data_IF_672673582019
#
_entry.id   IF_672673582019
#
_cell.length_a   1.000
_cell.length_b   1.000
_cell.length_c   1.000
_cell.angle_alpha   90.00
_cell.angle_beta   90.00
_cell.angle_gamma   90.00
#
_symmetry.space_group_name_H-M   'P 1'
#
loop_
_entity.id
_entity.type
_entity.pdbx_description
1 polymer ?
#
# COMPACT_ATOMS: atom_id res chain seq x y z
N UNK A 1 12.06 20.17 -15.17
CA UNK A 1 11.41 18.87 -15.36
C UNK A 1 10.76 18.83 -16.69
N UNK A 2 11.37 17.64 -17.79
CA UNK A 2 10.95 17.82 -19.07
C UNK A 2 9.58 16.59 -18.58
N UNK A 3 8.64 16.47 -19.23
CA UNK A 3 7.37 16.42 -19.60
C UNK A 3 6.91 15.97 -20.96
N UNK A 4 7.32 14.93 -21.61
CA UNK A 4 7.27 14.25 -23.14
C UNK A 4 5.92 13.94 -22.96
N UNK A 5 5.04 14.61 -23.75
CA UNK A 5 3.47 14.42 -23.32
C UNK A 5 3.00 13.41 -24.91
N UNK A 6 2.25 12.05 -25.01
CA UNK A 6 1.57 11.84 -26.09
C UNK A 6 0.43 12.64 -26.68
N UNK A 7 0.77 12.36 -28.02
CA UNK A 7 -0.34 12.89 -28.93
C UNK A 7 -1.84 13.56 -28.47
N UNK A 8 -2.60 12.24 -27.82
CA UNK A 8 -3.63 12.16 -27.06
C UNK A 8 -3.93 13.40 -25.98
N UNK A 9 -3.01 13.78 -25.45
CA UNK A 9 -2.61 14.86 -24.13
C UNK A 9 -2.48 15.64 -24.70
N UNK A 10 -1.53 16.32 -25.46
CA UNK A 10 -1.53 17.49 -26.14
C UNK A 10 -2.53 17.95 -26.79
N UNK A 11 -3.35 17.05 -27.84
CA UNK A 11 -4.31 17.68 -27.93
C UNK A 11 -5.56 17.73 -27.35
N UNK A 12 -5.42 16.92 -25.90
CA UNK A 12 -6.55 17.22 -24.74
C UNK A 12 -6.07 18.72 -24.55
N UNK A 13 -4.90 18.79 -24.33
CA UNK A 13 -4.68 20.59 -23.60
C UNK A 13 -4.80 21.78 -24.20
N UNK A 14 -4.97 21.42 -25.59
CA UNK A 14 -4.52 22.20 -27.02
C UNK A 14 -3.20 23.04 -27.23
N UNK A 15 -2.34 22.40 -27.04
CA UNK A 15 -1.01 22.84 -27.13
C UNK A 15 -0.40 22.57 -28.17
N UNK A 16 0.66 22.76 -28.54
CA UNK A 16 1.92 22.02 -29.20
C UNK A 16 3.50 22.30 -29.38
N UNK A 17 3.85 21.44 -28.04
CA UNK A 17 5.00 21.33 -27.42
C UNK A 17 5.98 21.61 -28.29
N UNK A 18 7.35 22.03 -27.98
CA UNK A 18 8.92 21.42 -28.84
C UNK A 18 9.06 20.14 -28.85
N UNK A 19 9.88 19.53 -29.43
CA UNK A 19 10.43 18.04 -29.55
C UNK A 19 11.29 18.33 -28.03
N UNK A 20 11.20 16.56 -27.53
CA UNK A 20 12.13 16.29 -26.85
C UNK A 20 13.35 16.74 -26.87
N UNK A 21 14.09 17.37 -25.67
CA UNK A 21 15.58 17.42 -25.80
C UNK A 21 16.43 16.07 -25.47
N UNK A 22 17.46 15.75 -26.64
CA UNK A 22 17.71 14.46 -26.37
C UNK A 22 18.86 14.37 -25.13
N UNK A 23 19.50 15.65 -24.92
CA UNK A 23 20.99 15.75 -24.09
C UNK A 23 20.79 15.60 -22.86
N UNK A 24 19.08 15.42 -21.96
CA UNK A 24 18.66 15.70 -20.54
C UNK A 24 19.07 14.43 -19.68
N UNK A 25 19.46 14.41 -18.63
CA UNK A 25 19.26 13.53 -17.42
C UNK A 25 17.98 12.85 -17.48
N UNK A 26 17.77 11.98 -17.73
CA UNK A 26 16.40 10.93 -18.22
C UNK A 26 15.76 10.88 -16.74
N UNK A 27 16.40 11.04 -15.21
CA UNK A 27 15.87 11.10 -14.33
C UNK A 27 15.06 12.09 -14.14
N UNK A 28 15.27 13.34 -14.71
CA UNK A 28 14.43 14.64 -14.81
C UNK A 28 13.40 14.54 -15.72
N UNK A 29 13.38 13.63 -16.85
CA UNK A 29 12.83 13.38 -17.73
C UNK A 29 10.76 12.37 -17.51
N UNK A 30 9.97 12.88 -18.10
CA UNK A 30 8.99 12.04 -17.72
C UNK A 30 8.33 11.76 -19.18
N UNK A 31 7.26 10.81 -19.49
CA UNK A 31 6.50 10.51 -20.16
C UNK A 31 4.77 10.45 -19.53
N UNK A 32 3.73 11.80 -20.36
CA UNK A 32 2.66 11.05 -19.91
C UNK A 32 1.74 10.96 -20.60
N UNK A 33 0.51 10.28 -20.14
CA UNK A 33 -0.60 9.90 -21.19
C UNK A 33 -2.08 10.39 -20.41
N UNK A 34 -3.03 10.78 -21.14
CA UNK A 34 -4.24 10.92 -20.62
C UNK A 34 -5.02 9.52 -21.11
N UNK A 35 -5.88 8.75 -19.95
CA UNK A 35 -6.49 7.46 -20.19
C UNK A 35 -7.50 7.56 -19.43
N UNK A 36 -8.86 6.49 -20.32
CA UNK A 36 -9.96 6.34 -19.12
C UNK A 36 -9.39 4.91 -18.10
N UNK A 37 -10.06 5.27 -17.17
CA UNK A 37 -10.10 4.23 -16.17
C UNK A 37 -11.06 2.99 -16.51
N UNK A 38 -11.76 3.01 -17.23
CA UNK A 38 -12.92 1.85 -17.79
C UNK A 38 -13.31 2.44 -19.06
N UNK A 39 -13.75 1.10 -19.92
CA UNK A 39 -14.60 1.75 -21.39
C UNK A 39 -16.14 1.51 -21.28
N UNK A 40 -16.37 1.40 -19.88
CA UNK A 40 -17.88 1.83 -19.33
C UNK A 40 -18.55 2.78 -19.19
N UNK A 41 -20.03 3.56 -19.20
CA UNK A 41 -20.39 4.80 -19.20
C UNK A 41 -20.25 5.31 -18.70
N UNK A 42 -19.53 5.33 -17.09
CA UNK A 42 -18.90 6.21 -15.95
C UNK A 42 -17.39 6.58 -16.01
N UNK A 43 -17.01 7.10 -16.94
CA UNK A 43 -15.47 7.27 -17.31
C UNK A 43 -14.76 7.93 -16.48
N UNK A 44 -14.08 7.99 -15.34
CA UNK A 44 -13.39 8.59 -15.22
C UNK A 44 -11.97 9.08 -16.34
N UNK A 45 -11.64 9.40 -15.84
CA UNK A 45 -9.60 9.89 -16.72
C UNK A 45 -8.51 10.11 -15.58
N UNK A 46 -7.71 9.44 -15.95
CA UNK A 46 -6.05 9.41 -15.37
C UNK A 46 -5.51 10.13 -15.99
N UNK A 47 -4.75 11.07 -15.19
CA UNK A 47 -3.46 11.26 -16.04
C UNK A 47 -2.42 10.38 -15.60
N UNK A 48 -1.31 9.58 -15.94
CA UNK A 48 -0.21 8.89 -16.27
C UNK A 48 1.10 9.45 -16.59
N UNK A 49 2.29 9.23 -15.73
CA UNK A 49 3.25 9.57 -15.79
C UNK A 49 4.33 8.37 -15.18
N UNK A 50 5.74 8.25 -16.28
CA UNK A 50 6.01 7.40 -16.38
C UNK A 50 7.97 8.03 -16.38
N UNK A 51 8.76 7.77 -15.50
CA UNK A 51 9.64 8.36 -15.79
C UNK A 51 10.96 7.53 -16.54
N UNK A 52 11.67 8.35 -17.07
CA UNK A 52 12.04 7.73 -18.32
C UNK A 52 13.38 6.69 -17.83
N UNK A 53 14.14 7.05 -16.60
CA UNK A 53 15.10 6.48 -16.45
C UNK A 53 14.63 5.34 -15.61
N UNK A 54 13.98 5.20 -14.78
CA UNK A 54 13.81 4.01 -13.68
C UNK A 54 11.93 3.55 -14.03
N UNK A 55 11.29 4.00 -15.18
CA UNK A 55 9.77 3.50 -14.76
C UNK A 55 8.81 3.59 -13.91
N UNK A 56 9.20 4.12 -12.87
CA UNK A 56 8.77 5.26 -11.62
C UNK A 56 7.16 5.96 -12.13
N UNK A 57 6.18 5.31 -11.83
CA UNK A 57 5.35 5.53 -12.20
C UNK A 57 4.05 6.50 -11.42
N UNK A 58 3.31 7.82 -11.94
CA UNK A 58 2.31 8.12 -11.17
C UNK A 58 1.20 8.65 -11.77
N UNK A 59 0.18 8.10 -10.64
CA UNK A 59 -1.00 8.40 -11.53
C UNK A 59 -2.01 9.44 -10.68
N UNK A 60 -2.94 10.39 -11.35
CA UNK A 60 -3.60 10.98 -11.00
C UNK A 60 -5.50 10.38 -11.28
N UNK A 61 -6.43 9.92 -10.45
CA UNK A 61 -7.34 9.84 -11.05
C UNK A 61 -8.18 10.98 -10.41
N UNK A 62 -9.83 11.00 -11.78
CA UNK A 62 -10.61 11.48 -11.44
C UNK A 62 -10.21 13.07 -12.08
N UNK A 63 -9.08 13.21 -12.81
CA UNK A 63 -8.97 14.51 -14.03
C UNK A 63 -9.89 14.54 -14.90
N UNK A 64 -10.09 15.63 -14.69
CA UNK A 64 -11.34 16.76 -16.10
C UNK A 64 -10.65 17.30 -16.80
N UNK A 65 -10.68 17.13 -17.93
CA UNK A 65 -10.61 18.41 -19.12
C UNK A 65 -10.77 19.55 -18.66
N UNK A 66 -11.20 20.18 -17.54
CA UNK A 66 -11.35 21.82 -17.18
C UNK A 66 -10.04 21.75 -16.28
N UNK A 67 -9.19 20.61 -15.94
CA UNK A 67 -8.60 20.53 -14.77
C UNK A 67 -7.19 20.72 -15.67
N UNK A 68 -7.34 20.11 -16.59
CA UNK A 68 -5.98 20.28 -17.83
C UNK A 68 -5.57 21.85 -17.70
N UNK A 69 -5.87 22.89 -17.23
CA UNK A 69 -5.45 23.82 -17.13
C UNK A 69 -3.95 24.39 -16.23
N UNK A 70 -4.12 23.89 -15.11
CA UNK A 70 -3.45 23.37 -14.40
C UNK A 70 -2.63 22.46 -14.28
N UNK A 71 -2.42 21.93 -15.51
CA UNK A 71 -1.79 20.46 -15.47
C UNK A 71 -0.57 19.98 -15.08
N UNK A 72 0.46 21.19 -15.59
CA UNK A 72 1.93 21.19 -14.97
C UNK A 72 2.12 21.00 -13.34
N UNK A 73 1.46 22.00 -12.63
CA UNK A 73 1.26 21.72 -11.21
C UNK A 73 0.92 20.71 -10.72
N UNK A 74 -0.13 20.04 -11.59
CA UNK A 74 -0.52 18.73 -11.05
C UNK A 74 0.50 17.50 -11.25
N UNK A 75 1.15 17.51 -12.17
CA UNK A 75 1.78 16.48 -12.69
C UNK A 75 3.02 16.51 -11.25
N UNK A 76 3.53 17.82 -11.13
CA UNK A 76 4.66 18.17 -10.48
C UNK A 76 4.48 17.69 -9.03
N UNK A 77 3.17 18.38 -8.40
CA UNK A 77 2.84 17.72 -6.93
C UNK A 77 2.09 16.10 -6.90
N UNK A 78 1.68 15.77 -8.19
CA UNK A 78 1.17 14.18 -8.15
C UNK A 78 2.70 13.10 -7.80
N UNK A 79 4.18 13.90 -8.93
CA UNK A 79 5.31 13.07 -8.37
C UNK A 79 5.91 13.45 -7.20
N UNK A 80 5.77 14.31 -6.25
CA UNK A 80 5.73 14.32 -5.18
C UNK A 80 5.38 13.72 -3.82
N UNK A 81 3.93 13.80 -3.95
CA UNK A 81 2.92 13.34 -3.06
C UNK A 81 3.12 11.33 -3.07
N UNK A 82 3.18 10.63 -4.71
CA UNK A 82 3.44 9.56 -4.50
C UNK A 82 5.05 9.03 -4.09
N UNK A 83 5.80 9.92 -3.97
CA UNK A 83 7.04 9.34 -2.86
C UNK A 83 6.98 9.72 -1.55
N UNK A 84 6.26 10.81 -1.75
CA UNK A 84 6.33 10.96 -0.12
C UNK A 84 5.10 10.06 1.04
N UNK A 85 4.17 9.82 0.14
CA UNK A 85 3.31 8.38 -0.07
C UNK A 85 4.20 6.95 0.85
N UNK A 86 5.25 6.60 -0.05
CA UNK A 86 6.24 5.83 0.55
C UNK A 86 7.36 6.06 1.01
N UNK A 87 6.73 6.97 2.16
CA UNK A 87 7.37 7.26 3.35
C UNK A 87 9.26 7.56 3.32
N UNK A 88 9.31 8.35 1.65
CA UNK A 88 10.48 8.67 1.64
C UNK A 88 10.84 9.82 2.44
N UNK A 89 12.26 10.01 2.51
CA UNK A 89 12.64 11.33 3.36
C UNK A 89 12.31 12.43 2.60
N UNK A 90 11.78 13.83 3.18
CA UNK A 90 10.82 14.84 3.04
C UNK A 90 12.00 15.27 1.96
N UNK A 91 13.58 15.59 2.79
CA UNK A 91 14.32 16.47 1.87
C UNK A 91 15.53 15.85 0.89
N UNK A 92 14.83 14.49 0.67
CA UNK A 92 15.99 13.74 -0.39
C UNK A 92 14.58 14.19 -1.43
N UNK A 93 12.86 13.89 -1.35
CA UNK A 93 12.11 14.12 -2.11
C UNK A 93 12.03 16.23 -2.82
N UNK A 94 12.42 16.73 -1.67
CA UNK A 94 12.48 18.13 -1.72
C UNK A 94 13.73 18.35 -2.43
N UNK A 95 14.64 18.06 -2.60
CA UNK A 95 15.99 18.63 -3.61
C UNK A 95 15.82 17.82 -4.71
N UNK A 96 15.39 16.23 -5.08
CA UNK A 96 15.48 16.24 -6.41
C UNK A 96 14.04 17.15 -7.31
N UNK A 97 13.36 17.42 -6.52
CA UNK A 97 12.09 18.31 -6.95
C UNK A 97 12.92 19.68 -7.41
N UNK A 98 13.73 20.59 -6.41
CA UNK A 98 14.15 21.58 -6.82
C UNK A 98 15.77 21.43 -7.80
N UNK A 99 15.78 20.05 -8.03
CA UNK A 99 16.65 20.07 -9.24
C UNK A 99 16.50 19.60 -10.43
N UNK A 100 15.13 18.96 -10.16
CA UNK A 100 14.31 18.53 -11.69
C UNK A 100 13.71 20.20 -11.81
N UNK A 101 13.73 21.23 -11.61
CA UNK A 101 12.99 22.65 -11.86
C UNK A 101 11.74 22.27 -12.06
N UNK A 102 11.13 23.47 -13.06
CA UNK A 102 9.84 23.94 -13.61
C UNK A 102 9.46 22.99 -14.35
N UNK A 103 7.89 22.40 -14.72
CA UNK A 103 7.57 21.93 -15.98
C UNK A 103 7.86 22.40 -16.97
N UNK A 104 8.86 21.46 -18.35
CA UNK A 104 8.69 22.13 -19.61
C UNK A 104 8.32 20.82 -21.06
N UNK A 105 6.89 21.63 -21.14
CA UNK A 105 6.40 20.20 -21.81
C UNK A 105 6.93 20.28 -23.65
N UNK A 106 7.19 18.55 -23.99
CA UNK A 106 7.87 18.03 -24.59
C UNK A 106 6.73 17.56 -26.00
N UNK A 107 6.69 16.99 -26.99
CA UNK A 107 5.97 15.95 -27.80
C UNK A 107 6.98 14.47 -27.30
N UNK A 108 6.43 13.62 -27.01
CA UNK A 108 6.59 12.26 -27.04
C UNK A 108 6.84 11.42 -28.36
N UNK A 109 8.00 11.18 -29.12
CA UNK A 109 8.33 10.61 -30.48
C UNK A 109 8.79 9.22 -30.33
N UNK A 110 9.33 8.80 -29.00
CA UNK A 110 9.41 7.29 -28.88
C UNK A 110 8.52 6.50 -28.45
N UNK A 111 8.59 5.37 -29.60
CA UNK A 111 7.63 4.57 -29.26
C UNK A 111 7.59 3.23 -28.01
N UNK A 112 9.00 3.77 -28.05
CA UNK A 112 9.18 2.39 -26.42
C UNK A 112 8.60 3.32 -24.92
N UNK A 113 8.90 4.74 -24.73
CA UNK A 113 7.99 4.78 -23.61
C UNK A 113 6.33 5.13 -24.24
N UNK A 114 6.28 5.63 -25.04
CA UNK A 114 4.75 5.11 -25.53
C UNK A 114 4.31 4.02 -25.02
N UNK A 115 5.10 2.33 -24.98
CA UNK A 115 4.27 1.42 -24.54
C UNK A 115 4.46 1.23 -23.45
N UNK A 116 5.58 1.75 -22.59
CA UNK A 116 5.74 1.67 -21.28
C UNK A 116 4.49 2.74 -20.55
N UNK A 117 4.40 3.78 -20.97
CA UNK A 117 2.95 4.04 -20.30
C UNK A 117 1.50 4.16 -20.91
N UNK A 118 1.74 2.81 -21.75
CA UNK A 118 0.54 2.25 -21.62
C UNK A 118 0.17 1.36 -21.29
N UNK A 119 1.12 0.83 -20.89
CA UNK A 119 1.02 -0.48 -19.80
C UNK A 119 0.90 -0.28 -18.41
N UNK A 120 1.66 1.36 -18.12
CA UNK A 120 1.23 1.64 -16.55
C UNK A 120 -0.02 1.95 -16.39
N UNK A 121 -0.12 2.35 -17.04
CA UNK A 121 -1.61 3.31 -17.33
C UNK A 121 -2.86 2.36 -17.12
N UNK A 122 -2.54 1.02 -18.06
CA UNK A 122 -3.61 -0.30 -17.90
C UNK A 122 -3.52 -0.88 -16.55
N UNK A 123 -2.34 -0.97 -15.34
CA UNK A 123 -1.88 -1.36 -14.15
C UNK A 123 -2.88 -0.46 -13.57
N UNK A 124 -2.70 0.69 -13.26
CA UNK A 124 -3.62 1.85 -12.70
C UNK A 124 -4.91 1.62 -13.15
N UNK A 125 -5.56 1.48 -13.61
CA UNK A 125 -6.78 0.96 -14.21
C UNK A 125 -7.40 0.05 -13.46
N UNK A 126 -6.50 -1.16 -13.65
CA UNK A 126 -6.77 -2.46 -13.07
C UNK A 126 -7.00 -1.86 -10.77
N UNK A 127 -5.68 -1.42 -10.92
CA UNK A 127 -5.74 -0.85 -9.45
C UNK A 127 -6.79 -0.14 -8.76
N UNK A 128 -7.47 0.87 -9.53
CA UNK A 128 -8.72 1.32 -9.36
C UNK A 128 -9.93 0.83 -9.28
N UNK A 129 -10.22 0.17 -10.06
CA UNK A 129 -11.00 -0.94 -10.22
C UNK A 129 -11.18 -1.80 -9.18
N UNK A 130 -9.87 -2.68 -8.43
CA UNK A 130 -10.30 -3.24 -7.38
C UNK A 130 -10.64 -2.02 -6.38
N UNK A 131 -10.06 -0.98 -6.13
CA UNK A 131 -9.55 -0.37 -4.55
C UNK A 131 -11.37 0.24 -4.49
N UNK A 132 -11.40 0.85 -5.85
CA UNK A 132 -12.52 2.01 -5.63
C UNK A 132 -14.31 1.70 -6.60
N UNK A 133 -14.09 0.40 -6.93
CA UNK A 133 -15.53 -0.11 -7.68
C UNK A 133 -16.56 -0.22 -6.27
N UNK A 134 -17.62 0.27 -6.49
CA UNK A 134 -18.86 0.52 -5.27
C UNK A 134 -18.44 1.80 -4.48
N UNK A 135 -17.63 2.45 -4.36
CA UNK A 135 -17.03 3.17 -3.57
C UNK A 135 -17.63 4.65 -3.92
N UNK A 136 -17.83 5.31 -3.54
CA UNK A 136 -18.04 7.07 -3.71
C UNK A 136 -16.74 7.94 -4.63
N UNK A 137 -17.13 8.35 -5.18
CA UNK A 137 -15.96 9.25 -6.21
C UNK A 137 -15.16 9.85 -5.26
N UNK A 138 -13.60 9.55 -5.12
CA UNK A 138 -12.54 9.56 -4.64
C UNK A 138 -11.35 10.18 -5.92
N UNK A 139 -10.69 11.43 -5.46
CA UNK A 139 -9.83 12.11 -6.07
C UNK A 139 -8.58 11.54 -5.28
N UNK A 140 -7.60 10.96 -6.07
CA UNK A 140 -6.06 10.45 -5.45
C UNK A 140 -5.12 10.47 -6.75
N UNK A 141 -4.25 11.22 -6.05
CA UNK A 141 -2.96 11.43 -7.28
C UNK A 141 -1.88 10.43 -6.77
N UNK A 142 -1.96 9.29 -5.88
CA UNK A 142 -1.12 8.44 -5.24
C UNK A 142 -1.26 7.06 -6.32
N UNK A 143 -2.51 6.96 -7.02
CA UNK A 143 -3.05 5.52 -7.69
C UNK A 143 -1.83 4.80 -8.36
N UNK A 144 -0.67 5.92 -8.65
CA UNK A 144 0.41 5.16 -9.80
C UNK A 144 1.27 4.13 -8.38
N UNK A 145 1.09 3.98 -7.48
CA UNK A 145 1.82 3.66 -6.54
C UNK A 145 2.16 2.51 -6.74
N UNK A 146 1.42 1.62 -6.72
CA UNK A 146 0.94 -0.21 -7.38
C UNK A 146 1.39 -0.27 -7.86
N UNK A 147 1.91 0.28 -9.23
CA UNK A 147 2.30 0.09 -10.64
C UNK A 147 3.77 0.10 -9.99
N UNK A 148 4.46 0.68 -9.25
CA UNK A 148 5.37 0.48 -8.97
C UNK A 148 6.17 -0.61 -8.13
N UNK A 149 5.00 -1.54 -7.65
CA UNK A 149 5.50 -2.65 -6.77
C UNK A 149 5.51 -3.73 -7.75
N UNK A 150 5.23 -3.68 -9.33
CA UNK A 150 5.36 -4.71 -10.25
C UNK A 150 6.53 -5.47 -11.00
N UNK A 151 7.10 -6.06 -10.85
CA UNK A 151 8.34 -6.28 -11.79
C UNK A 151 8.11 -6.35 -13.34
N UNK A 152 8.49 -5.60 -14.14
CA UNK A 152 9.13 -4.81 -15.06
C UNK A 152 9.98 -5.32 -15.85
N UNK A 153 10.11 -4.92 -17.49
CA UNK A 153 11.06 -5.69 -18.31
C UNK A 153 11.38 -6.97 -18.62
N UNK A 154 9.78 -7.76 -18.35
CA UNK A 154 10.37 -9.33 -18.39
C UNK A 154 10.09 -9.63 -20.00
N UNK A 155 10.07 -8.56 -20.81
CA UNK A 155 9.94 -9.01 -22.29
C UNK A 155 11.44 -8.72 -23.15
N UNK A 156 12.37 -8.76 -21.77
CA UNK A 156 13.91 -9.22 -22.65
C UNK A 156 14.11 -10.43 -22.07
N UNK A 157 15.66 -10.72 -21.40
CA UNK A 157 15.73 -11.66 -20.39
C UNK A 157 15.09 -11.48 -19.04
N UNK A 158 14.62 -12.68 -18.60
CA UNK A 158 14.29 -12.88 -17.70
C UNK A 158 14.76 -12.68 -16.25
N UNK A 159 15.86 -12.49 -16.53
CA UNK A 159 16.96 -12.01 -15.40
C UNK A 159 17.25 -10.56 -15.41
N UNK A 160 16.86 -9.78 -15.97
CA UNK A 160 16.79 -8.02 -16.43
C UNK A 160 15.57 -7.34 -16.13
N UNK A 161 14.65 -8.49 -15.34
CA UNK A 161 13.30 -7.75 -14.62
C UNK A 161 13.74 -6.87 -13.68
N UNK A 162 13.38 -5.73 -13.49
CA UNK A 162 13.64 -4.80 -12.39
C UNK A 162 11.91 -4.22 -11.00
N UNK A 163 12.36 -3.59 -10.16
CA UNK A 163 11.09 -2.97 -9.46
C UNK A 163 11.23 -1.51 -9.53
N UNK A 164 10.35 -0.51 -10.06
CA UNK A 164 10.11 0.90 -10.54
C UNK A 164 10.70 1.40 -8.93
N UNK A 165 10.07 1.31 -8.53
CA UNK A 165 10.37 1.64 -7.16
C UNK A 165 11.69 1.98 -6.26
N UNK A 166 12.10 0.34 -6.40
CA UNK A 166 13.56 0.18 -6.05
C UNK A 166 14.76 0.80 -6.95
N UNK A 167 14.51 1.18 -8.08
CA UNK A 167 15.09 1.67 -9.08
C UNK A 167 15.34 2.97 -8.77
N UNK A 168 14.00 3.96 -8.69
CA UNK A 168 13.66 4.99 -8.43
C UNK A 168 14.32 5.73 -7.31
N UNK A 169 14.26 5.14 -5.63
CA UNK A 169 14.54 5.32 -4.49
C UNK A 169 16.33 5.12 -4.84
N UNK A 170 16.82 4.70 -5.26
CA UNK A 170 18.80 4.33 -5.80
C UNK A 170 18.93 5.50 -6.24
N UNK A 171 18.15 5.27 -7.19
CA UNK A 171 18.78 6.59 -8.24
C UNK A 171 18.35 8.04 -7.59
N UNK A 172 17.89 8.23 -6.41
CA UNK A 172 17.40 9.64 -5.72
C UNK A 172 18.42 9.23 -4.91
N UNK A 173 18.68 8.16 -3.89
CA UNK A 173 19.83 8.74 -3.10
C UNK A 173 21.12 8.80 -3.53
N UNK A 174 21.21 7.98 -4.35
CA UNK A 174 22.45 8.67 -5.47
C UNK A 174 22.59 9.86 -5.91
N UNK A 175 21.94 10.98 -6.59
CA UNK A 175 21.70 11.93 -6.93
C UNK A 175 21.86 12.98 -5.82
N UNK A 176 21.07 12.64 -5.02
CA UNK A 176 21.23 13.54 -3.66
C UNK A 176 22.20 13.76 -2.69
N UNK A 177 22.42 12.31 -2.64
CA UNK A 177 23.83 11.98 -1.08
C UNK A 177 22.70 11.39 -0.13
N UNK A 178 21.39 11.63 -0.20
CA UNK A 178 20.58 11.62 1.04
C UNK A 178 19.77 10.42 1.48
N UNK A 179 19.94 9.62 2.10
CA UNK A 179 19.23 8.50 2.99
C UNK A 179 17.75 8.76 2.12
N UNK A 180 17.43 7.47 2.03
CA UNK A 180 16.09 7.30 1.56
C UNK A 180 14.69 7.51 2.33
N UNK A 181 14.73 6.78 3.26
CA UNK A 181 13.55 6.83 4.53
C UNK A 181 14.68 7.63 5.84
N UNK A 182 14.02 8.54 6.34
CA UNK A 182 13.63 8.88 7.50
C UNK A 182 12.94 9.36 8.10
N UNK A 183 12.24 8.78 8.93
CA UNK A 183 10.80 9.20 9.79
C UNK A 183 10.74 8.47 10.76
N UNK A 184 10.03 8.58 12.10
CA UNK A 184 9.78 7.77 13.29
C UNK A 184 8.92 7.07 13.05
N UNK A 185 9.03 5.84 13.47
CA UNK A 185 8.43 4.42 13.25
C UNK A 185 8.35 3.79 14.61
N UNK A 186 7.52 2.74 14.48
CA UNK A 186 7.32 2.38 15.98
C UNK A 186 7.14 1.01 15.57
N UNK A 187 7.88 0.08 16.69
CA UNK A 187 8.16 -1.42 16.65
C UNK A 187 7.12 -2.06 17.70
N UNK A 188 6.27 -2.62 17.09
CA UNK A 188 5.01 -3.45 17.14
C UNK A 188 5.25 -5.28 17.55
N UNK A 189 4.45 -5.98 18.38
CA UNK A 189 4.18 -7.05 18.76
C UNK A 189 2.72 -7.57 18.71
N UNK A 190 2.07 -8.34 17.83
CA UNK A 190 0.84 -8.29 17.48
C UNK A 190 0.94 -9.57 17.57
N UNK A 191 -0.66 -10.26 18.95
CA UNK A 191 -0.89 -11.34 19.13
C UNK A 191 -1.80 -11.76 19.21
N UNK A 192 -2.02 -12.64 18.50
CA UNK A 192 -3.61 -13.50 18.02
C UNK A 192 -3.13 -14.64 19.35
N UNK A 193 -4.05 -14.97 20.42
CA UNK A 193 -3.90 -15.87 21.57
C UNK A 193 -5.12 -16.88 20.68
N UNK A 194 -4.80 -18.22 20.77
CA UNK A 194 -5.24 -18.98 20.38
C UNK A 194 -5.56 -20.57 20.98
N UNK A 195 -5.59 -20.40 22.57
CA UNK A 195 -5.33 -21.04 23.56
C UNK A 195 -4.82 -22.38 23.68
N UNK A 196 -4.55 -23.15 22.90
CA UNK A 196 -3.42 -24.22 21.85
C UNK A 196 -1.83 -23.06 21.95
N UNK A 197 -1.72 -22.19 21.47
CA UNK A 197 -0.64 -21.17 21.13
C UNK A 197 -0.74 -20.20 20.79
N UNK A 198 0.44 -19.48 20.82
CA UNK A 198 0.27 -17.70 20.41
C UNK A 198 0.40 -17.86 18.43
N UNK A 199 0.04 -16.87 17.95
CA UNK A 199 0.79 -16.69 16.47
C UNK A 199 0.80 -15.10 16.63
N UNK A 200 1.82 -15.36 16.77
CA UNK A 200 2.48 -13.44 16.91
C UNK A 200 3.41 -12.73 15.73
N UNK A 201 3.52 -11.42 15.72
CA UNK A 201 3.95 -11.40 14.60
C UNK A 201 4.81 -9.97 15.18
N UNK A 202 5.78 -9.75 15.06
CA UNK A 202 6.45 -8.47 15.13
C UNK A 202 6.55 -7.71 14.13
N UNK A 203 6.29 -6.32 14.25
CA UNK A 203 6.43 -5.59 12.63
C UNK A 203 7.35 -4.26 13.27
N UNK A 204 7.70 -3.22 12.32
CA UNK A 204 8.18 -2.35 12.25
C UNK A 204 7.12 -1.40 11.48
N UNK A 205 6.16 -0.32 11.88
CA UNK A 205 5.47 0.29 11.04
C UNK A 205 6.12 1.48 11.04
N UNK A 206 5.59 2.83 9.73
CA UNK A 206 5.67 4.52 10.17
C UNK A 206 4.70 4.62 11.40
N UNK A 207 5.18 5.51 12.57
CA UNK A 207 4.06 6.17 12.96
C UNK A 207 3.48 6.69 12.72
N UNK A 208 2.99 8.01 11.60
CA UNK A 208 2.17 7.87 11.18
C UNK A 208 1.41 7.21 10.15
N UNK A 209 1.32 5.58 10.18
CA UNK A 209 0.81 4.95 9.65
C UNK A 209 -0.70 5.03 10.10
N UNK A 210 -2.15 5.25 8.44
CA UNK A 210 -2.91 5.04 9.00
C UNK A 210 -3.79 4.07 9.59
N UNK A 211 -5.00 4.00 10.68
CA UNK A 211 -5.19 2.60 11.06
C UNK A 211 -6.17 1.69 9.67
N UNK A 212 -6.59 2.78 8.31
CA UNK A 212 -6.86 1.65 7.39
C UNK A 212 -5.78 1.27 6.55
N UNK A 213 -4.55 1.67 6.33
CA UNK A 213 -3.64 0.81 6.24
C UNK A 213 -3.12 -0.07 7.18
N UNK A 214 -2.87 -0.15 8.27
CA UNK A 214 -2.30 -0.70 9.31
C UNK A 214 -3.17 -2.15 9.10
N UNK A 215 -4.46 -2.32 9.25
CA UNK A 215 -5.32 -3.05 8.97
C UNK A 215 -5.11 -4.17 7.22
N UNK A 216 -4.57 -2.78 6.44
CA UNK A 216 -4.52 -4.17 5.26
C UNK A 216 -2.71 -4.63 6.05
N UNK A 217 -1.93 -4.06 6.40
CA UNK A 217 -0.67 -4.88 7.46
C UNK A 217 -1.02 -6.15 8.19
N UNK A 218 -2.40 -5.76 8.89
CA UNK A 218 -2.17 -7.38 9.77
C UNK A 218 -3.14 -8.75 8.95
N UNK A 219 -3.98 -7.65 7.80
CA UNK A 219 -4.59 -8.70 6.67
C UNK A 219 -3.05 -9.61 6.36
N UNK A 220 -2.08 -8.66 5.80
CA UNK A 220 -1.11 -9.00 4.97
C UNK A 220 -0.30 -10.64 5.75
N UNK A 221 -0.45 -9.80 6.98
CA UNK A 221 0.94 -11.12 7.82
C UNK A 221 0.37 -11.94 8.59
N UNK A 222 -0.79 -11.86 8.82
CA UNK A 222 -1.65 -13.33 9.34
C UNK A 222 -2.23 -13.85 8.24
N UNK A 223 -2.25 -13.29 7.31
CA UNK A 223 -2.77 -14.24 5.62
C UNK A 223 -4.38 -14.29 5.85
N UNK A 224 -4.90 -13.62 6.08
CA UNK A 224 -6.11 -12.86 6.05
C UNK A 224 -6.68 -12.57 5.18
N UNK A 225 -7.72 -13.17 4.40
CA UNK A 225 -8.65 -12.62 3.21
C UNK A 225 -9.21 -11.55 2.96
N UNK A 226 -9.23 -10.33 3.77
CA UNK A 226 -9.79 -9.12 3.97
C UNK A 226 -11.20 -8.96 3.33
N UNK A 227 -11.72 -10.33 4.23
CA UNK A 227 -13.73 -10.49 3.54
C UNK A 227 -14.77 -10.33 4.35
N UNK A 228 -14.24 -10.17 6.13
CA UNK A 228 -15.23 -9.79 7.13
C UNK A 228 -14.75 -7.99 7.71
N UNK A 229 -15.71 -7.67 8.78
CA UNK A 229 -15.65 -6.73 9.37
C UNK A 229 -14.82 -6.61 10.42
N UNK A 230 -14.01 -5.33 10.78
CA UNK A 230 -12.66 -5.51 11.56
C UNK A 230 -12.85 -3.68 12.23
N UNK A 231 -12.03 -3.86 13.76
CA UNK A 231 -12.33 -2.42 14.14
C UNK A 231 -10.84 -2.35 14.93
N UNK A 232 -11.02 -1.21 15.24
CA UNK A 232 -9.73 -1.25 16.28
C UNK A 232 -10.62 -0.62 18.19
N UNK A 233 -10.09 -0.98 19.12
CA UNK A 233 -10.42 -0.90 20.47
C UNK A 233 -8.71 -0.43 21.22
N UNK A 234 -9.31 1.00 21.16
CA UNK A 234 -8.01 1.62 22.42
C UNK A 234 -8.30 1.86 23.78
N UNK A 235 -8.09 1.23 24.41
CA UNK A 235 -8.37 1.66 26.26
C UNK A 235 -7.20 2.06 27.27
N UNK A 236 -7.93 2.45 28.39
CA UNK A 236 -6.93 3.57 29.48
C UNK A 236 -6.01 2.14 29.91
N UNK A 237 -5.03 2.55 29.90
CA UNK A 237 -4.32 0.87 30.37
C UNK A 237 -4.35 0.78 32.19
N UNK A 238 -4.75 1.97 33.03
CA UNK A 238 -5.25 2.69 34.17
C UNK A 238 -6.38 1.37 34.74
N UNK A 239 -7.40 1.52 33.88
CA UNK A 239 -8.86 1.15 34.44
C UNK A 239 -9.69 0.23 33.24
N UNK A 240 -9.08 -0.09 32.08
CA UNK A 240 -9.20 -0.85 31.43
C UNK A 240 -10.88 -0.20 30.16
N UNK A 241 -10.81 0.78 31.30
CA UNK A 241 -12.11 1.97 29.87
C UNK A 241 -11.78 2.13 28.25
N UNK A 242 -12.39 1.70 27.24
CA UNK A 242 -12.51 2.04 25.87
C UNK A 242 -12.46 3.12 25.96
N UNK A 243 -11.42 4.02 25.77
CA UNK A 243 -10.93 5.39 25.39
C UNK A 243 -11.56 5.90 23.67
N UNK A 244 -11.23 4.73 22.78
CA UNK A 244 -11.69 4.98 21.75
C UNK A 244 -12.10 3.60 20.89
N UNK A 245 -13.01 3.75 20.22
CA UNK A 245 -13.45 2.34 19.10
C UNK A 245 -13.11 2.82 17.78
N UNK A 246 -12.08 2.82 16.97
CA UNK A 246 -12.22 2.88 15.28
C UNK A 246 -12.97 2.74 14.85
N UNK A 247 -13.76 2.38 13.70
CA UNK A 247 -14.76 1.62 12.64
C UNK A 247 -14.21 2.16 11.41
N UNK A 248 -14.39 1.23 10.40
CA UNK A 248 -14.42 1.31 8.88
C UNK A 248 -15.41 2.12 7.57
N UNK A 249 -16.63 1.95 8.56
CA UNK A 249 -17.98 2.35 7.56
C UNK A 249 -18.47 3.67 8.34
N UNK A 250 -19.22 4.24 7.56
CA UNK A 250 -20.55 4.76 8.43
C UNK A 250 -21.54 4.11 9.01
N UNK A 251 -21.98 3.29 8.54
CA UNK A 251 -23.18 2.64 9.14
C UNK A 251 -22.56 1.38 10.17
N UNK A 252 -21.27 1.83 10.46
CA UNK A 252 -21.09 1.35 11.61
C UNK A 252 -21.24 1.95 12.83
N UNK A 253 -21.07 3.65 12.82
CA UNK A 253 -21.68 4.45 13.59
C UNK A 253 -23.47 4.73 14.33
N UNK A 254 -24.43 3.65 13.09
CA UNK A 254 -25.57 3.59 13.20
C UNK A 254 -25.49 2.83 14.72
N UNK A 255 -24.82 1.77 14.95
CA UNK A 255 -24.92 0.78 15.79
C UNK A 255 -24.29 1.05 17.26
N UNK A 256 -22.97 2.06 16.83
CA UNK A 256 -22.66 2.64 18.22
C UNK A 256 -21.91 4.37 18.14
N UNK A 257 -22.94 4.64 18.50
CA UNK A 257 -23.07 6.55 18.23
C UNK A 257 -21.44 7.15 19.19
N UNK A 258 -20.33 6.48 20.31
CA UNK A 258 -19.17 6.40 20.16
C UNK A 258 -18.31 6.16 19.42
N UNK A 259 -18.49 5.27 18.81
CA UNK A 259 -17.21 5.04 17.45
C UNK A 259 -16.84 6.26 16.50
N UNK A 260 -15.65 6.15 16.02
CA UNK A 260 -15.21 6.97 15.44
C UNK A 260 -14.79 6.65 14.19
N UNK A 261 -15.01 7.48 12.65
CA UNK A 261 -14.62 6.49 11.78
C UNK A 261 -12.16 7.01 11.59
N UNK A 262 -12.19 5.53 11.61
CA UNK A 262 -10.51 5.34 11.67
C UNK A 262 -9.75 6.21 10.47
N UNK A 263 -10.71 6.51 9.22
CA UNK A 263 -10.03 7.33 8.36
C UNK A 263 -9.28 8.32 8.98
N UNK A 264 -7.89 8.62 8.38
CA UNK A 264 -7.02 10.01 8.94
C UNK A 264 -7.21 9.78 10.55
N UNK A 265 -7.17 8.47 11.00
CA UNK A 265 -6.42 8.63 12.16
C UNK A 265 -5.31 7.27 12.07
N UNK A 266 -4.21 8.01 12.87
CA UNK A 266 -2.78 7.54 12.86
C UNK A 266 -2.31 6.94 13.90
N UNK A 267 -1.76 5.61 14.05
CA UNK A 267 -0.81 5.40 15.47
C UNK A 267 -0.09 6.38 16.56
N UNK A 268 0.23 7.45 15.56
CA UNK A 268 0.79 8.29 16.23
C UNK A 268 0.26 9.21 17.67
N UNK A 269 -0.80 9.33 16.93
CA UNK A 269 -1.93 9.63 18.04
C UNK A 269 -2.65 8.82 19.67
N UNK A 270 -2.01 7.80 19.37
CA UNK A 270 -2.41 6.99 20.68
C UNK A 270 -1.10 6.46 21.02
N UNK A 271 0.00 5.60 20.47
CA UNK A 271 1.15 5.51 20.80
C UNK A 271 2.21 6.72 20.68
N UNK A 272 2.91 6.45 21.99
CA UNK A 272 3.22 5.37 23.22
C UNK A 272 2.84 5.80 24.59
N UNK A 273 1.79 6.42 24.22
CA UNK A 273 0.73 6.99 25.24
C UNK A 273 -0.23 5.63 26.25
N UNK A 274 -0.63 5.09 24.87
CA UNK A 274 -1.58 3.67 25.16
C UNK A 274 -0.64 2.60 25.16
N UNK A 275 0.17 1.89 25.86
CA UNK A 275 0.49 0.08 26.20
C UNK A 275 0.13 -0.39 24.98
N UNK A 276 -0.86 -0.75 24.66
CA UNK A 276 -1.77 -1.48 23.71
C UNK A 276 -3.07 -1.26 23.13
N UNK A 277 -3.60 -1.75 22.23
CA UNK A 277 -4.91 -1.97 21.48
C UNK A 277 -5.23 -3.25 20.85
N UNK A 278 -6.73 -3.30 20.81
CA UNK A 278 -7.03 -4.71 20.52
C UNK A 278 -7.70 -4.58 18.77
N UNK A 279 -7.27 -5.59 17.86
CA UNK A 279 -7.69 -5.31 16.82
C UNK A 279 -8.60 -6.31 16.36
N UNK A 280 -9.57 -6.48 16.15
CA UNK A 280 -10.95 -7.55 16.22
C UNK A 280 -11.26 -7.52 14.71
N UNK A 281 -10.89 -8.78 14.22
CA UNK A 281 -11.16 -9.57 12.75
C UNK A 281 -12.15 -10.24 12.94
N UNK A 282 -13.22 -9.96 11.75
CA UNK A 282 -14.44 -11.21 11.88
C UNK A 282 -15.36 -10.97 13.19
N UNK A 283 -16.12 -10.66 12.97
CA UNK A 283 -17.43 -9.92 14.39
C UNK A 283 -18.18 -11.56 14.71
N UNK A 284 -18.15 -12.47 13.32
CA UNK A 284 -18.40 -13.77 13.52
C UNK A 284 -18.07 -14.16 14.58
N UNK A 285 -16.64 -14.93 13.79
CA UNK A 285 -15.20 -15.52 14.72
C UNK A 285 -14.55 -15.06 15.71
N UNK A 286 -14.91 -13.61 15.83
CA UNK A 286 -14.00 -12.79 17.00
C UNK A 286 -12.82 -13.23 17.02
N UNK A 287 -11.63 -12.60 15.97
CA UNK A 287 -10.45 -12.57 15.91
C UNK A 287 -9.75 -11.46 16.45
N UNK A 288 -9.28 -11.46 18.03
CA UNK A 288 -9.09 -10.59 18.63
C UNK A 288 -7.45 -10.29 18.34
N UNK A 289 -6.95 -9.64 18.11
CA UNK A 289 -5.21 -9.36 17.90
C UNK A 289 -4.79 -8.53 18.85
N UNK A 290 -4.09 -8.58 19.96
CA UNK A 290 -3.59 -7.90 20.78
C UNK A 290 -1.92 -6.96 20.01
N UNK A 291 -2.32 -5.63 20.14
CA UNK A 291 -1.46 -5.13 19.61
C UNK A 291 -0.42 -4.02 20.54
N UNK A 292 0.43 -4.84 20.95
CA UNK A 292 1.55 -4.46 21.72
C UNK A 292 2.74 -3.61 21.51
N UNK A 293 2.65 -2.29 22.18
CA UNK A 293 3.53 -1.07 21.62
C UNK A 293 5.22 -1.89 22.40
N UNK A 294 6.10 -1.50 21.65
CA UNK A 294 7.42 -2.32 21.98
C UNK A 294 8.48 -1.44 22.69
N UNK A 295 8.68 -0.03 21.18
CA UNK A 295 9.55 0.86 21.64
C UNK A 295 9.43 2.17 19.95
N UNK A 296 9.07 3.23 20.47
CA UNK A 296 9.88 4.11 19.14
C UNK A 296 11.31 4.14 18.66
N UNK A 297 11.22 4.18 17.19
CA UNK A 297 12.41 4.26 16.63
C UNK A 297 12.35 5.66 15.85
N UNK A 298 12.81 6.87 16.57
CA UNK A 298 13.03 8.13 16.29
C UNK A 298 13.36 8.25 14.52
N UNK A 299 14.50 8.23 14.15
CA UNK A 299 14.93 8.03 12.92
C UNK A 299 15.10 6.90 12.23
N UNK A 300 14.25 5.98 11.80
CA UNK A 300 14.31 4.84 10.80
C UNK A 300 14.13 5.27 9.46
N UNK A 301 15.78 4.50 9.15
CA UNK A 301 16.22 4.66 7.91
C UNK A 301 16.16 3.91 6.54
N UNK A 302 15.14 2.14 7.12
CA UNK A 302 14.74 2.13 6.18
C UNK A 302 12.98 1.90 5.95
N UNK A 303 12.88 0.49 4.52
CA UNK A 303 11.28 0.86 3.95
C UNK A 303 10.62 -0.51 5.03
N UNK A 304 10.09 0.41 5.77
CA UNK A 304 8.58 -0.35 6.37
C UNK A 304 7.26 0.44 5.66
N UNK A 305 6.18 -0.72 5.48
CA UNK A 305 5.59 -1.96 6.79
C UNK A 305 7.00 -2.98 6.79
N UNK A 306 7.81 -3.54 7.86
CA UNK A 306 8.40 -4.45 7.96
C UNK A 306 8.03 -5.65 9.00
N UNK A 307 8.40 -6.30 8.57
CA UNK A 307 7.88 -7.84 9.31
C UNK A 307 9.55 -8.13 10.02
N UNK A 308 9.70 -8.05 11.32
CA UNK A 308 10.78 -8.91 11.82
C UNK A 308 10.61 -10.18 11.79
N UNK A 309 9.92 -10.54 12.88
CA UNK A 309 9.68 -12.40 13.19
C UNK A 309 7.86 -12.17 12.99
N UNK A 310 7.94 -13.50 12.59
CA UNK A 310 6.79 -14.41 12.82
C UNK A 310 6.55 -15.85 13.34
N UNK A 311 5.59 -16.42 14.11
CA UNK A 311 5.72 -17.44 15.27
C UNK A 311 4.18 -17.53 15.52
N UNK A 312 3.66 -19.20 15.17
CA UNK A 312 2.61 -19.21 15.28
C UNK A 312 1.91 -19.66 13.93
N UNK A 313 1.05 -20.37 13.52
CA UNK A 313 0.24 -20.63 12.60
C UNK A 313 -0.87 -19.81 12.21
N UNK A 314 -1.37 -18.94 11.49
CA UNK A 314 -2.85 -18.06 11.83
C UNK A 314 -3.67 -19.09 11.38
N UNK A 315 -4.65 -19.62 12.04
CA UNK A 315 -6.44 -20.07 11.75
C UNK A 315 -6.93 -20.29 10.07
N UNK A 316 -7.53 -21.01 9.62
CA UNK A 316 -8.15 -20.59 8.22
C UNK A 316 -9.01 -19.59 8.69
N UNK A 317 -9.55 -19.10 7.60
CA UNK A 317 -10.39 -18.69 7.24
C UNK A 317 -11.63 -19.15 7.47
N UNK A 318 -12.81 -18.64 8.42
CA UNK A 318 -13.96 -19.28 8.72
C UNK A 318 -14.15 -20.12 9.60
N UNK A 319 -13.01 -20.44 10.15
CA UNK A 319 -13.17 -22.39 11.18
C UNK A 319 -13.72 -21.78 12.14
N UNK A 320 -14.13 -20.69 12.40
CA UNK A 320 -15.34 -20.98 13.58
C UNK A 320 -15.17 -20.19 14.63
N UNK A 321 -13.94 -19.51 15.06
CA UNK A 321 -13.22 -18.95 16.08
C UNK A 321 -11.96 -19.82 16.73
N UNK A 322 -11.81 -19.29 17.97
CA UNK A 322 -10.87 -19.95 18.75
C UNK A 322 -11.31 -21.44 18.79
N UNK A 323 -12.43 -21.52 19.37
CA UNK A 323 -12.87 -22.41 20.07
C UNK A 323 -13.19 -23.62 18.34
N UNK A 324 -13.60 -23.01 17.26
CA UNK A 324 -13.42 -23.85 16.29
C UNK A 324 -12.01 -24.12 15.11
N UNK A 325 -11.00 -23.38 15.74
CA UNK A 325 -9.60 -23.47 15.49
C UNK A 325 -9.09 -24.58 16.50
N UNK A 326 -9.15 -25.03 17.75
CA UNK A 326 -8.67 -25.68 18.56
C UNK A 326 -9.61 -27.43 18.00
N UNK A 327 -10.54 -26.97 17.81
CA UNK A 327 -11.37 -28.37 17.26
C UNK A 327 -10.74 -28.73 16.15
N UNK A 328 -10.71 -28.18 15.25
CA UNK A 328 -9.99 -28.09 13.45
C UNK A 328 -8.64 -28.50 13.77
N UNK A 329 -7.58 -28.64 14.97
CA UNK A 329 -6.73 -28.55 14.69
C UNK A 329 -5.87 -29.94 15.40
N UNK A 330 -7.29 -30.33 16.45
CA UNK A 330 -6.84 -31.93 16.88
C UNK A 330 -7.31 -32.59 15.51
N UNK A 331 -8.08 -32.41 14.93
CA UNK A 331 -8.56 -33.54 13.53
C UNK A 331 -7.08 -33.43 12.63
N UNK A 332 -6.53 -32.40 12.82
CA UNK A 332 -5.45 -32.31 11.41
C UNK A 332 -4.23 -32.72 12.12
N UNK A 333 -4.02 -32.78 13.56
CA UNK A 333 -3.23 -33.42 14.21
C UNK A 333 -3.18 -35.25 14.31
N UNK A 334 -4.33 -35.66 13.91
CA UNK A 334 -4.60 -37.23 13.95
C UNK A 334 -5.11 -36.99 12.64
N UNK A 335 -4.36 -38.24 11.73
CA UNK A 335 -4.71 -38.40 10.33
C UNK A 335 -5.65 -39.23 10.61
N UNK A 336 -5.78 -40.15 11.87
CA UNK A 336 -6.53 -41.34 12.13
C UNK A 336 -7.65 -41.15 12.41
N UNK A 337 -8.49 -39.59 12.54
CA UNK A 337 -9.78 -39.21 12.87
C UNK A 337 -10.54 -39.50 11.73
N UNK A 338 -11.51 -39.62 11.71
CA UNK A 338 -12.64 -39.89 10.66
C UNK A 338 -13.12 -39.00 10.10
N UNK A 339 -13.38 -37.69 10.65
CA UNK A 339 -13.09 -36.25 9.62
C UNK A 339 -11.73 -35.48 9.25
N UNK A 340 -10.57 -36.48 9.41
CA UNK A 340 -9.37 -35.84 8.87
C UNK A 340 -9.74 -35.68 7.24
N UNK A 341 -9.89 -36.72 6.28
CA UNK A 341 -10.44 -36.34 5.07
C UNK A 341 -10.73 -35.16 4.59
N UNK A 342 -12.06 -35.16 5.14
CA UNK A 342 -12.80 -33.80 4.96
C UNK A 342 -12.37 -32.66 5.25
N UNK A 343 -12.07 -32.50 6.52
CA UNK A 343 -10.72 -31.44 7.00
C UNK A 343 -9.92 -30.90 6.31
N UNK A 344 -9.16 -31.64 5.87
CA UNK A 344 -7.94 -31.74 5.07
C UNK A 344 -8.33 -31.34 3.86
N UNK A 345 -9.32 -31.35 2.93
CA UNK A 345 -10.11 -30.79 1.82
C UNK A 345 -10.79 -29.84 2.02
N UNK A 346 -10.82 -29.14 2.70
CA UNK A 346 -11.73 -27.78 3.40
C UNK A 346 -10.21 -26.73 3.70
N UNK A 347 -9.19 -27.50 4.34
CA UNK A 347 -8.73 -26.39 4.52
C UNK A 347 -7.40 -26.02 3.72
N UNK A 348 -7.51 -26.89 2.23
CA UNK A 348 -6.46 -26.49 1.19
C UNK A 348 -5.38 -26.81 1.37
N UNK A 349 -4.81 -25.72 1.11
CA UNK A 349 -3.19 -25.32 1.54
C UNK A 349 -2.56 -25.17 3.04
N UNK A 350 -3.70 -25.10 3.68
CA UNK A 350 -3.37 -24.64 4.97
C UNK A 350 -2.66 -26.00 5.32
N UNK A 351 -1.18 -25.82 6.81
CA UNK A 351 -0.45 -26.32 7.63
C UNK A 351 -0.07 -26.08 9.12
N UNK A 352 -0.04 -27.12 9.52
CA UNK A 352 0.01 -27.02 10.98
C UNK A 352 0.85 -26.01 11.31
N UNK A 353 2.13 -25.87 10.34
CA UNK A 353 3.12 -24.85 11.17
C UNK A 353 3.27 -23.74 10.22
N UNK A 354 3.54 -22.65 10.70
CA UNK A 354 3.79 -21.99 10.16
C UNK A 354 4.99 -21.93 8.98
N UNK A 355 4.46 -21.84 7.88
CA UNK A 355 6.28 -22.32 6.45
C UNK A 355 7.14 -21.00 6.47
N UNK A 356 8.21 -21.53 6.93
CA UNK A 356 9.71 -20.76 7.28
C UNK A 356 9.65 -19.60 6.34
N UNK A 357 9.10 -19.37 4.70
CA UNK A 357 9.33 -18.14 4.41
C UNK A 357 8.55 -17.29 4.54
N UNK A 358 7.25 -17.11 5.57
CA UNK A 358 6.41 -16.69 6.35
C UNK A 358 6.84 -16.06 7.56
N UNK A 359 7.58 -16.81 7.94
CA UNK A 359 8.18 -16.17 9.26
C UNK A 359 9.57 -15.15 9.48
N UNK A 360 10.20 -15.47 8.19
CA UNK A 360 11.67 -15.08 7.91
C UNK A 360 11.03 -12.80 7.53
N UNK A 361 12.08 -12.52 8.33
CA UNK A 361 11.97 -11.21 7.71
C UNK A 361 12.25 -10.78 6.19
N UNK A 362 10.94 -9.56 6.33
CA UNK A 362 10.93 -9.00 4.85
C UNK A 362 9.97 -7.53 4.48
N UNK A 363 9.86 -6.56 3.74
CA UNK A 363 9.29 -5.47 3.46
C UNK A 363 7.42 -6.34 3.32
N UNK A 364 6.63 -5.66 3.95
CA UNK A 364 5.23 -5.85 3.57
C UNK A 364 4.67 -5.27 2.80
N UNK A 365 4.75 -5.74 1.68
CA UNK A 365 3.69 -4.89 0.32
C UNK A 365 2.06 -5.15 0.51
N UNK A 366 2.07 -3.64 1.25
CA UNK A 366 0.92 -3.10 1.01
C UNK A 366 0.05 -2.06 0.42
#
# INVERSE_FOLDING_TARGET
MQIALTKKLSEAMGINPPAVHEDGNPLFSWTANWTKVWDNRRVEDMLVLVNNATRFTVAIYQVKRKDLKNVAEMMRTAISNTLLSMNLNPDLVQEYMQLAGEVEFAQNRNRQTAAWITKAGQECAFHVGNEYNGIAKMFSDTVGLSANYRIVNYSGNNYEGFYPYKSMINALSELTGKQAYKYRAFELMITLDLEVYKAERRIIVPADIEFTRLHKVLQSVFDWENCHLYDFTISDDNNGVTVSRLVPFEEDLEYDENATLMKGHTLSEFFPECKHMIYTYDMGDNWEHEIKFVRVIEEHDKESPYLLEASGQTPPEDVGGVGGFVSFREIMLNPNHPEYGEMKEWAKYWTIELVDWKSRPRVIMV
#
